data_IF_330014270955
#
_entry.id   IF_330014270955
#
_cell.length_a   1.000
_cell.length_b   1.000
_cell.length_c   1.000
_cell.angle_alpha   90.00
_cell.angle_beta   90.00
_cell.angle_gamma   90.00
#
_symmetry.space_group_name_H-M   'P 1'
#
loop_
_entity.id
_entity.type
_entity.pdbx_description
1 polymer ?
#
# COMPACT_ATOMS: atom_id res chain seq x y z
N UNK A 1 -27.69 -65.71 21.96
CA UNK A 1 -27.41 -64.08 21.77
C UNK A 1 -26.46 -63.96 22.12
N UNK A 2 -25.70 -64.33 22.47
CA UNK A 2 -23.89 -64.00 22.61
C UNK A 2 -23.49 -64.02 21.33
N UNK A 3 -23.77 -64.86 20.40
CA UNK A 3 -23.38 -65.08 18.78
C UNK A 3 -23.69 -64.41 17.91
N UNK A 4 -24.82 -63.67 18.33
CA UNK A 4 -25.78 -62.78 17.42
C UNK A 4 -25.17 -61.39 17.96
N UNK A 5 -24.50 -60.59 18.88
CA UNK A 5 -24.00 -59.63 19.19
C UNK A 5 -22.91 -59.77 18.70
N UNK A 6 -22.03 -60.94 18.74
CA UNK A 6 -20.57 -60.87 18.33
C UNK A 6 -20.64 -60.66 16.78
N UNK A 7 -21.65 -60.96 15.71
CA UNK A 7 -21.77 -60.98 14.06
C UNK A 7 -22.38 -59.44 13.84
N UNK A 8 -22.75 -58.77 14.94
CA UNK A 8 -23.34 -56.95 14.72
C UNK A 8 -21.77 -56.64 14.90
N UNK A 9 -21.16 -56.80 15.22
CA UNK A 9 -19.55 -55.83 15.49
C UNK A 9 -18.27 -56.01 14.57
N UNK A 10 -18.73 -57.49 13.90
CA UNK A 10 -17.70 -57.41 12.41
C UNK A 10 -16.71 -57.61 12.75
N UNK A 11 -15.87 -58.20 12.02
CA UNK A 11 -14.68 -59.21 12.17
C UNK A 11 -13.34 -58.45 12.94
N UNK A 12 -13.02 -58.60 14.10
CA UNK A 12 -11.87 -57.85 14.71
C UNK A 12 -11.24 -57.30 14.09
N UNK A 13 -10.28 -58.09 13.24
CA UNK A 13 -9.18 -57.30 11.93
C UNK A 13 -9.70 -56.38 11.30
N UNK A 14 -10.96 -56.78 10.73
CA UNK A 14 -10.82 -55.10 9.78
C UNK A 14 -11.51 -54.39 10.81
N UNK A 15 -11.66 -54.20 11.96
CA UNK A 15 -11.79 -53.29 12.92
C UNK A 15 -10.64 -52.41 13.24
N UNK A 16 -9.75 -53.30 13.48
CA UNK A 16 -8.17 -53.31 13.84
C UNK A 16 -7.62 -52.31 12.94
N UNK A 17 -7.43 -52.99 11.55
CA UNK A 17 -6.95 -52.32 10.29
C UNK A 17 -7.74 -51.17 9.93
N UNK A 18 -9.43 -50.62 10.53
CA UNK A 18 -9.86 -49.71 9.91
C UNK A 18 -9.23 -48.21 10.94
N UNK A 19 -9.36 -49.05 12.29
CA UNK A 19 -8.28 -47.81 13.44
C UNK A 19 -7.20 -47.52 13.17
N UNK A 20 -6.53 -48.44 12.65
CA UNK A 20 -5.54 -48.28 12.11
C UNK A 20 -4.97 -46.83 10.88
N UNK A 21 -5.34 -47.37 10.20
CA UNK A 21 -6.23 -46.25 9.11
C UNK A 21 -6.62 -44.89 9.62
N UNK A 22 -7.56 -44.94 10.28
CA UNK A 22 -7.52 -43.66 10.89
C UNK A 22 -6.76 -43.04 11.77
N UNK A 23 -6.11 -43.56 12.57
CA UNK A 23 -4.92 -43.32 13.30
C UNK A 23 -3.94 -42.63 12.77
N UNK A 24 -3.13 -43.20 11.36
CA UNK A 24 -2.60 -42.86 10.33
C UNK A 24 -2.77 -41.33 9.47
N UNK A 25 -4.25 -41.55 9.64
CA UNK A 25 -4.95 -40.53 8.54
C UNK A 25 -5.26 -39.23 9.49
N UNK A 26 -5.30 -39.21 11.10
CA UNK A 26 -5.33 -38.21 12.03
C UNK A 26 -4.25 -37.81 12.34
N UNK A 27 -2.75 -38.59 12.60
CA UNK A 27 -1.73 -38.11 12.71
C UNK A 27 -0.96 -37.31 11.56
N UNK A 28 -1.79 -37.71 10.42
CA UNK A 28 -1.35 -36.91 9.49
C UNK A 28 -1.70 -35.50 9.49
N UNK A 29 -2.93 -35.49 9.43
CA UNK A 29 -3.98 -34.03 9.27
C UNK A 29 -3.27 -33.69 10.66
N UNK A 30 -2.82 -33.73 11.72
CA UNK A 30 -2.61 -32.87 12.60
C UNK A 30 -1.16 -32.65 12.38
N UNK A 31 -0.02 -33.57 11.53
CA UNK A 31 0.75 -32.65 11.41
C UNK A 31 0.92 -31.63 9.97
N UNK A 32 -0.43 -31.60 9.43
CA UNK A 32 -0.19 -30.98 8.19
C UNK A 32 -1.16 -29.96 9.05
N UNK A 33 -1.90 -29.46 10.18
CA UNK A 33 -2.65 -28.51 10.82
C UNK A 33 -1.48 -27.97 11.59
N UNK A 34 -0.54 -28.67 12.29
CA UNK A 34 0.83 -27.97 13.14
C UNK A 34 1.41 -26.77 12.04
N UNK A 35 1.85 -27.83 10.96
CA UNK A 35 2.83 -27.27 9.65
C UNK A 35 1.95 -25.87 9.86
N UNK A 36 0.64 -25.70 9.46
CA UNK A 36 0.08 -24.60 8.90
C UNK A 36 0.24 -23.52 10.05
N UNK A 37 -0.28 -23.93 11.35
CA UNK A 37 -0.11 -22.88 12.62
C UNK A 37 1.18 -22.28 12.64
N UNK A 38 2.50 -23.23 12.32
CA UNK A 38 3.95 -22.60 12.44
C UNK A 38 3.96 -21.38 11.45
N UNK A 39 3.50 -22.11 10.29
CA UNK A 39 3.74 -20.78 8.71
C UNK A 39 2.34 -19.49 9.08
N UNK A 40 1.72 -19.71 9.84
CA UNK A 40 0.95 -18.87 10.05
C UNK A 40 1.44 -18.06 11.30
N UNK A 41 1.97 -18.39 12.25
CA UNK A 41 2.51 -17.42 13.00
C UNK A 41 3.60 -16.66 12.53
N UNK A 42 4.60 -17.27 11.78
CA UNK A 42 5.78 -16.69 10.94
C UNK A 42 5.55 -15.90 10.07
N UNK A 43 4.41 -16.00 9.31
CA UNK A 43 3.67 -14.78 8.81
C UNK A 43 3.11 -13.29 9.19
N UNK A 44 2.79 -14.01 10.31
CA UNK A 44 2.00 -13.06 11.34
C UNK A 44 3.12 -12.11 11.73
N UNK A 45 4.32 -12.94 12.22
CA UNK A 45 5.64 -12.09 12.95
C UNK A 45 6.63 -11.27 12.41
N UNK A 46 6.42 -11.90 10.56
CA UNK A 46 6.65 -11.33 9.76
C UNK A 46 5.93 -9.96 9.05
N UNK A 47 4.92 -9.73 8.95
CA UNK A 47 3.66 -8.97 8.84
C UNK A 47 4.04 -7.82 9.88
N UNK A 48 4.04 -8.29 11.03
CA UNK A 48 4.17 -6.89 12.53
C UNK A 48 5.61 -6.33 12.52
N UNK A 49 6.31 -7.14 12.14
CA UNK A 49 7.98 -6.32 11.56
C UNK A 49 7.71 -5.42 10.36
N UNK A 50 7.27 -5.78 9.29
CA UNK A 50 7.20 -4.63 8.32
C UNK A 50 6.72 -3.66 8.57
N UNK A 51 5.16 -3.62 9.64
CA UNK A 51 4.43 -2.61 9.80
C UNK A 51 5.55 -1.80 11.21
N UNK A 52 6.15 -2.53 11.65
CA UNK A 52 6.73 -1.71 12.48
C UNK A 52 8.11 -0.58 11.83
N UNK A 53 8.52 -1.27 10.96
CA UNK A 53 9.56 -0.69 10.43
C UNK A 53 9.14 0.20 9.02
N UNK A 54 8.13 0.03 8.53
CA UNK A 54 7.65 0.96 7.48
C UNK A 54 7.04 1.88 7.76
N UNK A 55 5.70 1.48 7.89
CA UNK A 55 4.17 2.85 8.47
C UNK A 55 4.84 4.02 8.89
N UNK A 56 5.91 4.00 10.28
CA UNK A 56 6.06 5.27 10.35
C UNK A 56 7.04 6.12 9.58
N UNK A 57 7.81 5.52 9.08
CA UNK A 57 8.92 6.26 7.92
C UNK A 57 7.55 6.36 6.75
N UNK A 58 6.83 5.61 6.02
CA UNK A 58 5.72 6.30 5.44
C UNK A 58 5.05 7.55 5.82
N UNK A 59 4.46 7.32 6.92
CA UNK A 59 3.62 8.23 7.49
C UNK A 59 4.15 9.21 7.84
N UNK A 60 5.83 9.20 8.14
CA UNK A 60 6.91 10.94 8.08
C UNK A 60 6.68 11.61 6.76
N UNK A 61 7.18 10.49 5.88
CA UNK A 61 7.54 10.89 4.23
C UNK A 61 6.41 11.57 3.67
N UNK A 62 5.08 11.05 3.68
CA UNK A 62 3.95 11.21 3.33
C UNK A 62 3.43 12.73 4.16
N UNK A 63 3.79 12.96 5.13
CA UNK A 63 3.10 13.88 6.22
C UNK A 63 4.19 15.04 5.17
N UNK A 64 5.41 15.09 5.20
CA UNK A 64 5.87 15.87 4.45
C UNK A 64 5.73 16.69 3.06
N UNK A 65 4.95 15.61 2.30
CA UNK A 65 5.02 15.61 1.03
C UNK A 65 3.31 16.51 1.03
N UNK A 66 2.46 15.91 2.28
CA UNK A 66 1.30 16.35 1.86
C UNK A 66 1.27 17.85 3.02
N UNK A 67 2.10 18.13 3.46
CA UNK A 67 1.76 19.14 3.61
C UNK A 67 2.80 20.55 2.98
N UNK A 68 3.24 20.31 2.08
CA UNK A 68 4.30 20.92 0.83
C UNK A 68 2.92 20.87 -0.29
N UNK A 69 2.21 20.05 -0.19
CA UNK A 69 0.86 19.92 -1.40
C UNK A 69 -0.54 20.77 -1.14
N UNK A 70 -0.34 20.85 0.34
CA UNK A 70 -1.12 21.70 1.47
C UNK A 70 -1.12 23.04 1.50
N UNK A 71 0.22 23.44 1.48
CA UNK A 71 0.41 24.45 1.76
C UNK A 71 0.49 24.69 3.16
N UNK A 72 1.07 23.84 3.97
CA UNK A 72 0.91 24.04 5.35
C UNK A 72 -0.56 23.64 5.84
N UNK A 73 -1.45 23.08 5.42
CA UNK A 73 -2.72 23.17 6.18
C UNK A 73 -2.65 22.25 7.09
N UNK A 74 -1.78 21.05 6.60
CA UNK A 74 -2.11 19.39 6.94
C UNK A 74 -0.54 19.90 7.67
N UNK A 75 -0.43 18.88 8.85
CA UNK A 75 0.91 18.79 9.32
C UNK A 75 1.27 17.15 9.53
N UNK A 76 0.22 16.57 9.58
CA UNK A 76 0.51 15.05 10.23
C UNK A 76 -0.41 14.17 9.38
N UNK A 77 0.27 12.88 8.78
CA UNK A 77 -0.61 12.12 8.20
C UNK A 77 -0.11 10.45 8.86
N UNK A 78 -1.02 9.90 9.79
CA UNK A 78 -0.47 8.38 10.07
C UNK A 78 -1.60 7.62 9.14
N UNK A 79 -0.75 6.10 9.55
CA UNK A 79 -1.06 4.97 9.18
C UNK A 79 -1.55 3.68 10.39
N UNK A 80 -2.82 3.27 10.26
CA UNK A 80 -2.93 2.24 10.71
C UNK A 80 -2.61 1.00 10.66
N UNK A 81 -2.51 -0.19 11.17
CA UNK A 81 -1.93 -1.79 10.70
C UNK A 81 -2.77 -1.84 9.39
N UNK A 82 -4.53 -1.58 9.29
CA UNK A 82 -4.55 -1.99 8.12
C UNK A 82 -4.99 -0.82 7.03
N UNK A 83 -3.39 0.38 6.92
CA UNK A 83 -3.79 0.98 6.22
C UNK A 83 -4.37 1.87 5.71
N UNK A 84 -5.47 2.08 7.05
CA UNK A 84 -6.35 3.24 7.25
C UNK A 84 -5.49 4.48 7.46
N UNK A 85 -6.02 5.89 6.30
CA UNK A 85 -5.19 6.78 6.44
C UNK A 85 -5.90 7.97 7.67
N UNK A 86 -5.11 8.48 8.38
CA UNK A 86 -6.05 9.54 9.00
C UNK A 86 -4.85 10.85 8.85
N UNK A 87 -5.22 12.13 9.10
CA UNK A 87 -4.73 13.13 8.81
C UNK A 87 -5.14 14.47 9.75
N UNK A 88 -3.75 15.60 10.21
CA UNK A 88 -4.08 16.35 11.30
C UNK A 88 -4.21 17.67 10.28
N UNK A 89 -4.88 18.28 10.82
CA UNK A 89 -4.69 19.66 10.10
C UNK A 89 -3.90 20.55 11.46
N UNK A 90 -3.04 21.39 11.00
CA UNK A 90 -2.08 22.33 11.61
C UNK A 90 -2.40 22.95 12.93
N UNK A 91 -2.56 22.93 13.82
CA UNK A 91 -3.23 23.66 14.87
C UNK A 91 -4.43 22.77 15.80
N UNK A 92 -4.68 21.47 14.76
CA UNK A 92 -5.75 21.15 15.21
C UNK A 92 -5.47 19.60 16.61
N UNK A 93 -6.39 19.51 17.09
CA UNK A 93 -6.24 18.25 18.50
C UNK A 93 -6.45 16.89 17.62
N UNK A 94 -7.47 16.91 16.82
CA UNK A 94 -8.14 15.77 16.68
C UNK A 94 -7.62 15.69 14.97
N UNK A 95 -7.15 14.02 14.64
CA UNK A 95 -7.34 13.73 13.32
C UNK A 95 -8.39 13.31 13.09
N UNK A 96 -8.10 13.71 11.31
CA UNK A 96 -9.41 13.59 10.23
C UNK A 96 -9.19 11.83 9.47
N UNK A 97 -10.34 10.95 9.63
CA UNK A 97 -10.37 10.00 8.44
C UNK A 97 -10.37 10.71 7.35
N UNK A 98 -9.39 9.79 6.15
CA UNK A 98 -9.68 9.84 4.35
C UNK A 98 -10.94 10.47 4.46
N UNK A 99 -12.13 9.36 4.80
CA UNK A 99 -13.59 10.01 4.50
C UNK A 99 -14.27 11.22 4.23
N UNK A 100 -13.43 11.99 5.06
CA UNK A 100 -14.19 13.10 5.36
C UNK A 100 -13.58 14.27 5.12
N UNK A 101 -12.35 13.90 3.98
CA UNK A 101 -11.63 14.94 3.38
C UNK A 101 -12.30 15.45 1.58
N UNK A 102 -12.36 16.23 1.49
CA UNK A 102 -12.77 17.20 -0.06
C UNK A 102 -11.93 15.75 -0.76
N UNK A 103 -12.79 15.92 -2.33
CA UNK A 103 -12.12 15.09 -3.17
C UNK A 103 -10.73 15.34 -3.21
N UNK A 104 -10.24 16.75 -3.65
CA UNK A 104 -8.57 17.35 -3.82
C UNK A 104 -8.04 17.44 -3.05
N UNK A 105 -8.33 16.97 -1.65
CA UNK A 105 -7.50 17.08 -0.70
C UNK A 105 -7.10 15.71 -0.41
N UNK A 106 -8.06 14.90 -0.60
CA UNK A 106 -7.80 13.65 -0.60
C UNK A 106 -6.57 13.08 -1.97
N UNK A 107 -6.98 13.44 -3.31
CA UNK A 107 -6.21 13.36 -3.91
C UNK A 107 -4.60 14.18 -4.06
N UNK A 108 -4.74 14.85 -3.69
CA UNK A 108 -3.09 15.24 -2.84
C UNK A 108 -2.48 14.32 -1.95
N UNK A 109 -3.04 13.67 -1.06
CA UNK A 109 -3.16 12.69 0.07
C UNK A 109 -2.80 11.70 -0.19
N UNK A 110 -3.11 11.24 -1.31
CA UNK A 110 -3.09 10.09 -2.66
C UNK A 110 -1.44 10.00 -3.29
N UNK A 111 -1.15 11.30 -3.57
CA UNK A 111 -0.27 11.89 -4.67
C UNK A 111 1.32 11.57 -3.38
N UNK A 112 1.16 12.52 -2.30
CA UNK A 112 1.38 11.99 -1.47
C UNK A 112 2.34 10.95 -0.77
N UNK A 113 1.61 10.05 -0.64
CA UNK A 113 1.48 8.51 0.05
C UNK A 113 2.15 7.63 -1.02
N UNK A 114 2.32 8.08 -2.59
CA UNK A 114 2.77 7.25 -3.60
C UNK A 114 4.14 7.89 -3.63
N UNK A 115 4.49 9.51 -3.56
CA UNK A 115 5.75 10.06 -3.36
C UNK A 115 6.52 9.25 -2.77
N UNK A 116 6.15 8.97 -1.29
CA UNK A 116 6.70 8.43 -0.09
C UNK A 116 6.77 6.78 -0.08
N UNK A 117 6.10 6.63 -0.84
CA UNK A 117 6.15 5.00 -1.16
C UNK A 117 7.60 4.68 -2.12
N UNK A 118 7.64 5.52 -3.07
CA UNK A 118 8.77 5.41 -4.10
C UNK A 118 9.98 5.95 -3.17
N UNK A 119 10.24 6.90 -2.50
CA UNK A 119 11.42 7.06 -1.64
C UNK A 119 11.40 6.11 -0.85
N UNK A 120 10.85 5.64 -0.21
CA UNK A 120 11.33 4.29 1.00
C UNK A 120 11.67 3.14 0.06
N UNK A 121 10.88 2.71 -1.11
CA UNK A 121 11.38 1.34 -1.57
C UNK A 121 12.01 1.40 -2.99
N UNK A 122 12.61 2.74 -3.77
CA UNK A 122 13.52 2.69 -4.51
C UNK A 122 14.92 2.56 -3.25
N UNK A 123 16.12 2.25 -3.45
CA UNK A 123 17.81 2.67 -2.85
C UNK A 123 18.29 3.62 -3.25
N UNK A 124 17.99 4.55 -4.07
CA UNK A 124 18.33 6.12 -4.35
C UNK A 124 17.30 6.60 -5.28
N UNK A 125 16.68 7.66 -5.46
CA UNK A 125 15.92 8.76 -6.56
C UNK A 125 16.68 8.38 -8.06
N UNK A 126 17.69 8.56 -8.31
CA UNK A 126 18.31 8.22 -9.58
C UNK A 126 17.88 6.49 -10.12
N UNK A 127 17.74 5.87 -9.09
CA UNK A 127 17.54 4.36 -9.94
C UNK A 127 16.77 4.15 -10.69
N UNK A 128 15.90 4.74 -10.73
CA UNK A 128 14.30 4.77 -11.32
C UNK A 128 13.83 5.59 -11.67
N UNK A 129 13.07 5.77 -12.97
CA UNK A 129 12.41 7.52 -13.27
C UNK A 129 11.08 7.36 -12.57
N UNK A 130 10.27 8.17 -11.92
CA UNK A 130 9.15 8.47 -11.35
C UNK A 130 8.17 8.61 -12.80
N UNK A 131 6.86 7.86 -13.30
CA UNK A 131 6.36 8.08 -14.22
C UNK A 131 4.79 8.22 -14.01
N UNK A 132 4.35 9.52 -14.35
CA UNK A 132 2.97 9.82 -13.74
C UNK A 132 2.25 10.14 -15.31
N UNK A 133 1.38 9.21 -15.02
CA UNK A 133 0.24 8.89 -16.01
C UNK A 133 -1.07 9.61 -15.80
N UNK A 134 -1.30 10.74 -16.36
CA UNK A 134 -2.62 11.20 -16.31
C UNK A 134 -3.04 11.63 -14.73
N UNK A 135 -1.69 11.64 -14.04
CA UNK A 135 -2.31 11.55 -12.22
C UNK A 135 -2.40 12.75 -11.68
N UNK A 136 -2.74 14.35 -12.53
CA UNK A 136 -3.00 15.07 -12.06
C UNK A 136 -4.50 15.68 -12.58
N UNK A 137 -5.34 15.04 -13.14
CA UNK A 137 -6.62 15.61 -13.69
C UNK A 137 -7.70 16.03 -12.81
N UNK A 138 -7.37 15.14 -11.81
CA UNK A 138 -8.87 15.58 -11.05
C UNK A 138 -8.27 17.06 -10.07
N UNK A 139 -7.16 17.48 -9.92
CA UNK A 139 -6.17 19.17 -9.54
C UNK A 139 -6.96 19.88 -10.13
N UNK A 140 -7.29 21.05 -9.31
CA UNK A 140 -7.69 22.49 -9.93
C UNK A 140 -6.24 23.28 -10.11
N UNK A 141 -6.57 24.38 -10.96
CA UNK A 141 -5.27 25.12 -11.31
C UNK A 141 -4.16 25.14 -9.96
N UNK A 142 -4.86 26.01 -8.51
CA UNK A 142 -4.21 26.12 -7.87
C UNK A 142 -3.37 25.18 -7.46
N UNK A 143 -3.34 24.24 -7.18
CA UNK A 143 -3.55 22.69 -6.57
C UNK A 143 -2.21 22.44 -7.55
N UNK A 144 -2.98 22.73 -8.83
CA UNK A 144 -1.63 21.75 -10.13
C UNK A 144 -0.45 22.52 -10.39
N UNK A 145 -0.38 24.10 -9.95
CA UNK A 145 0.65 24.96 -9.99
C UNK A 145 1.48 24.33 -8.57
N UNK A 146 1.12 23.77 -7.21
CA UNK A 146 1.69 23.61 -6.24
C UNK A 146 2.43 22.08 -6.42
N UNK A 147 1.71 20.96 -7.64
CA UNK A 147 2.30 19.45 -7.20
C UNK A 147 3.57 20.09 -8.75
N UNK A 148 3.25 20.66 -9.75
CA UNK A 148 4.43 21.30 -10.82
C UNK A 148 5.40 21.68 -10.10
N UNK A 149 4.96 22.78 -9.32
CA UNK A 149 6.49 23.05 -8.25
C UNK A 149 7.16 21.83 -7.39
N UNK A 150 6.79 21.26 -6.87
CA UNK A 150 6.98 20.03 -6.18
C UNK A 150 8.10 18.90 -6.94
N UNK A 151 7.20 18.59 -8.33
CA UNK A 151 7.43 17.79 -9.23
C UNK A 151 8.77 18.16 -9.88
N UNK A 152 9.03 19.72 -10.01
CA UNK A 152 10.46 20.48 -10.38
C UNK A 152 11.11 20.41 -9.66
N UNK A 153 10.85 20.42 -8.07
CA UNK A 153 12.17 20.18 -7.52
C UNK A 153 12.74 18.98 -7.25
N UNK A 154 11.55 17.64 -7.15
CA UNK A 154 12.18 16.39 -6.96
C UNK A 154 12.80 16.01 -8.47
N UNK A 155 12.77 16.86 -9.69
CA UNK A 155 13.26 16.39 -10.53
C UNK A 155 14.73 16.56 -10.55
N UNK A 156 15.01 17.82 -9.73
CA UNK A 156 16.25 17.78 -9.37
C UNK A 156 17.39 16.71 -9.08
N UNK A 157 17.21 15.68 -8.26
CA UNK A 157 17.27 14.11 -7.87
C UNK A 157 17.22 13.02 -8.27
N UNK A 158 16.08 13.26 -9.70
CA UNK A 158 15.43 12.15 -10.18
C UNK A 158 14.76 12.56 -11.70
N UNK A 159 14.49 11.63 -12.71
CA UNK A 159 14.20 11.99 -13.58
C UNK A 159 12.50 11.40 -13.56
N UNK A 160 11.35 12.50 -13.93
CA UNK A 160 10.13 12.42 -13.67
C UNK A 160 9.43 12.35 -15.27
N UNK A 161 8.83 11.59 -15.80
CA UNK A 161 7.95 11.66 -16.88
C UNK A 161 6.77 11.91 -16.60
N UNK A 162 6.08 12.83 -16.87
CA UNK A 162 4.57 13.07 -17.01
C UNK A 162 4.17 12.98 -17.94
N UNK A 163 3.24 11.66 -18.42
CA UNK A 163 2.06 12.02 -19.44
C UNK A 163 0.37 12.78 -19.13
N UNK A 164 0.12 13.43 -19.68
CA UNK A 164 -0.42 14.02 -19.67
C UNK A 164 -1.89 14.72 -21.19
N UNK A 165 -2.86 14.49 -21.27
CA UNK A 165 -3.71 14.59 -21.92
C UNK A 165 -3.97 16.10 -22.32
N UNK A 166 -3.76 16.80 -20.96
CA UNK A 166 -4.05 17.68 -20.76
C UNK A 166 -3.40 19.38 -21.32
N UNK A 167 -3.60 20.44 -22.09
CA UNK A 167 -2.33 21.11 -22.32
C UNK A 167 -2.37 22.35 -21.26
N UNK A 168 -3.06 22.41 -19.75
CA UNK A 168 -2.69 22.85 -18.93
C UNK A 168 -1.32 23.02 -18.31
N UNK A 169 -1.39 21.66 -18.14
CA UNK A 169 0.41 21.13 -17.84
C UNK A 169 1.33 21.79 -18.50
N UNK A 170 1.18 21.51 -19.58
CA UNK A 170 2.31 22.09 -20.50
C UNK A 170 2.31 23.80 -20.78
N UNK A 171 1.24 24.70 -20.55
CA UNK A 171 1.20 25.99 -20.54
C UNK A 171 1.66 26.50 -19.28
N UNK A 172 1.78 25.60 -18.09
CA UNK A 172 2.06 26.10 -16.56
C UNK A 172 3.76 26.11 -17.02
N UNK A 173 4.50 24.73 -17.74
CA UNK A 173 5.89 24.55 -17.80
C UNK A 173 6.47 25.20 -18.98
N UNK A 174 5.80 25.78 -20.13
CA UNK A 174 6.49 26.19 -21.04
C UNK A 174 7.75 27.12 -21.03
N UNK A 175 7.47 27.95 -19.88
CA UNK A 175 8.72 28.95 -19.56
C UNK A 175 9.83 28.08 -18.21
N UNK A 176 9.87 27.02 -18.60
CA UNK A 176 10.70 26.04 -17.51
C UNK A 176 11.94 25.53 -18.65
N UNK A 177 13.00 26.19 -18.90
CA UNK A 177 14.34 25.74 -19.47
C UNK A 177 14.91 24.37 -18.82
N UNK A 178 14.74 23.55 -18.30
CA UNK A 178 15.02 22.36 -17.58
C UNK A 178 13.86 21.58 -17.90
N UNK A 179 13.00 21.51 -18.45
CA UNK A 179 11.58 20.78 -18.82
C UNK A 179 11.79 20.63 -20.55
N UNK A 180 11.50 19.48 -20.58
CA UNK A 180 11.28 19.08 -22.17
C UNK A 180 10.07 18.27 -22.25
N UNK A 181 9.48 19.08 -23.25
CA UNK A 181 8.44 19.10 -23.49
C UNK A 181 8.66 17.68 -25.00
N UNK A 182 7.77 16.72 -24.95
CA UNK A 182 7.38 15.79 -26.31
C UNK A 182 6.09 15.79 -26.40
N UNK A 183 5.83 15.79 -27.73
CA UNK A 183 3.96 15.84 -28.32
C UNK A 183 4.22 14.35 -29.16
N UNK A 184 3.49 13.42 -28.26
CA UNK A 184 3.44 12.15 -29.22
C UNK A 184 2.30 12.25 -30.31
N UNK A 185 2.11 11.37 -31.47
CA UNK A 185 1.60 11.34 -32.44
C UNK A 185 0.19 10.98 -32.28
N UNK A 186 -0.76 11.47 -32.71
CA UNK A 186 -2.00 10.81 -32.72
C UNK A 186 -1.97 9.49 -33.33
N UNK A 187 -2.56 8.21 -32.95
CA UNK A 187 -2.60 6.67 -33.29
C UNK A 187 -3.49 7.05 -33.74
#
# INVERSE_FOLDING_TARGET
QIQGQLTALGDPVLVDARLDEIQEASARLQGDYDAIEVAMEALKEADDQLHARFSPQLSQTAAGYFQQLTQGRFSQVALDRSFNVTVRETGALADRPLALLSQGTADQLYLALRLAGADLVLPSPQACPLILDDALLSFDDDRLAVVLHLLTELAEDRQILLFTCQHREFFMLEDRPEITTVTLPDF
#
